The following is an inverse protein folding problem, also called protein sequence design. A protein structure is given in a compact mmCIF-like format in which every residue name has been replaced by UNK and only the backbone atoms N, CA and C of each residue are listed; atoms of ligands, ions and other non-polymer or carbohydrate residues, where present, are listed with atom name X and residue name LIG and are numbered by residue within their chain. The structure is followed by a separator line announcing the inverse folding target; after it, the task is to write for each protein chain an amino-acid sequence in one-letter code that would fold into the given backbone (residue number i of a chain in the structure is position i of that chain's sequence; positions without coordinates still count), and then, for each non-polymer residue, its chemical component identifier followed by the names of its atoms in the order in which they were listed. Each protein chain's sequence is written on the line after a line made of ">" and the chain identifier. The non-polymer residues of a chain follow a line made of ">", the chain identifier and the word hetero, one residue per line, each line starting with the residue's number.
data_IF_629392780693
#
_entry.id   IF_629392780693
#
_cell.length_a   1.000
_cell.length_b   1.000
_cell.length_c   1.000
_cell.angle_alpha   90.00
_cell.angle_beta   90.00
_cell.angle_gamma   90.00
#
_symmetry.space_group_name_H-M   'P 1'
#
loop_
_entity.id
_entity.type
_entity.pdbx_description
1 polymer ?
#
# COMPACT_ATOMS: atom_id res chain seq x y z
N UNK A 1 -48.79 78.96 -13.03
CA UNK A 1 -47.84 79.64 -11.89
C UNK A 1 -47.62 78.90 -11.10
N UNK A 2 -46.50 78.33 -10.62
CA UNK A 2 -44.99 78.99 -10.01
C UNK A 2 -44.01 78.48 -10.65
N UNK A 3 -43.13 78.36 -10.82
CA UNK A 3 -41.82 78.51 -11.15
C UNK A 3 -41.17 77.73 -10.19
N UNK A 4 -40.00 77.14 -9.62
CA UNK A 4 -38.59 77.37 -9.53
C UNK A 4 -38.17 76.10 -9.89
N UNK A 5 -37.01 76.52 -10.73
CA UNK A 5 -35.72 76.28 -10.98
C UNK A 5 -34.29 76.22 -10.04
N UNK A 6 -34.39 75.24 -10.10
CA UNK A 6 -32.23 74.90 -9.56
C UNK A 6 -31.51 73.81 -10.26
N UNK A 7 -30.75 74.01 -10.94
CA UNK A 7 -29.80 73.36 -11.38
C UNK A 7 -29.42 72.43 -11.80
N UNK A 8 -28.79 72.92 -12.85
CA UNK A 8 -27.89 71.57 -13.97
C UNK A 8 -26.48 70.87 -13.02
N UNK A 9 -26.44 70.08 -13.61
CA UNK A 9 -24.57 69.46 -13.74
C UNK A 9 -24.88 67.86 -14.54
N UNK A 10 -24.82 67.69 -15.11
CA UNK A 10 -24.19 66.75 -16.24
C UNK A 10 -22.96 66.51 -15.55
N UNK A 11 -23.31 65.13 -15.32
CA UNK A 11 -22.19 63.82 -14.94
C UNK A 11 -21.93 62.85 -15.96
N UNK A 12 -20.69 62.71 -16.67
CA UNK A 12 -20.68 61.95 -17.65
C UNK A 12 -21.06 60.22 -16.91
N UNK A 13 -21.59 59.37 -17.69
CA UNK A 13 -21.85 58.40 -17.27
C UNK A 13 -20.49 56.84 -17.21
N UNK A 14 -19.90 57.21 -16.79
CA UNK A 14 -18.36 56.09 -16.46
C UNK A 14 -19.49 55.03 -15.70
N UNK A 15 -19.90 54.11 -16.65
CA UNK A 15 -20.18 52.94 -16.49
C UNK A 15 -18.87 51.83 -16.66
N UNK A 16 -18.75 51.78 -15.53
CA UNK A 16 -17.79 50.55 -14.94
C UNK A 16 -17.90 49.38 -15.90
N UNK A 17 -16.69 49.11 -17.08
CA UNK A 17 -17.44 47.83 -17.16
C UNK A 17 -16.57 46.77 -15.63
N UNK A 18 -17.44 45.96 -15.59
CA UNK A 18 -16.92 45.26 -14.58
C UNK A 18 -16.37 43.82 -15.51
N UNK A 19 -15.03 44.05 -15.61
CA UNK A 19 -14.29 43.29 -16.23
C UNK A 19 -14.96 42.10 -15.58
N UNK A 20 -15.90 40.92 -16.05
CA UNK A 20 -15.68 39.63 -15.29
C UNK A 20 -14.51 38.91 -15.86
N UNK A 21 -13.96 39.23 -14.76
CA UNK A 21 -12.25 38.07 -15.42
C UNK A 21 -13.05 36.65 -14.84
N UNK A 22 -13.39 35.80 -16.37
CA UNK A 22 -12.89 34.72 -16.22
C UNK A 22 -12.43 34.06 -15.02
N UNK A 23 -12.55 33.60 -14.36
CA UNK A 23 -11.79 33.14 -13.45
C UNK A 23 -11.52 31.41 -13.96
N UNK A 24 -10.89 30.87 -14.97
CA UNK A 24 -10.42 29.61 -15.61
C UNK A 24 -10.38 29.20 -14.25
N UNK A 25 -11.25 28.75 -13.17
CA UNK A 25 -11.03 27.34 -12.42
C UNK A 25 -9.92 26.20 -13.14
N UNK A 26 -9.14 26.35 -12.57
CA UNK A 26 -7.85 25.27 -12.84
C UNK A 26 -8.66 24.06 -12.81
N UNK A 27 -8.76 23.68 -13.82
CA UNK A 27 -9.04 21.93 -13.84
C UNK A 27 -8.18 21.10 -12.76
N UNK A 28 -8.59 20.75 -11.61
CA UNK A 28 -8.14 20.04 -10.97
C UNK A 28 -6.80 19.29 -12.06
N UNK A 29 -5.67 18.88 -11.47
CA UNK A 29 -4.86 18.47 -12.19
C UNK A 29 -5.32 17.36 -12.41
N UNK A 30 -5.57 16.11 -13.39
CA UNK A 30 -5.53 14.98 -13.78
C UNK A 30 -4.82 14.10 -13.39
N UNK A 31 -5.45 13.42 -11.66
CA UNK A 31 -4.61 12.81 -11.34
C UNK A 31 -4.27 11.24 -12.67
N UNK A 32 -2.48 11.35 -13.08
CA UNK A 32 -2.49 10.13 -14.38
C UNK A 32 -1.72 9.06 -13.06
N UNK A 33 -2.34 7.97 -13.72
CA UNK A 33 -2.52 6.72 -12.80
C UNK A 33 -0.94 6.00 -13.19
N UNK A 34 -0.19 5.37 -12.63
CA UNK A 34 1.30 4.56 -13.07
C UNK A 34 0.66 3.47 -13.54
N UNK A 35 1.76 3.27 -14.82
CA UNK A 35 1.66 2.02 -15.30
C UNK A 35 2.61 0.93 -14.98
N UNK A 36 1.60 -0.10 -14.28
CA UNK A 36 2.32 -1.00 -13.85
C UNK A 36 2.71 -2.36 -15.22
N UNK A 37 2.50 -2.20 -16.35
CA UNK A 37 2.52 -3.07 -17.25
C UNK A 37 3.88 -3.52 -17.60
N UNK A 38 5.05 -2.38 -17.53
CA UNK A 38 6.66 -2.53 -17.31
C UNK A 38 7.08 -3.71 -16.66
N UNK A 39 6.46 -3.85 -15.25
CA UNK A 39 6.43 -5.27 -14.26
C UNK A 39 6.76 -6.18 -14.81
N UNK A 40 5.45 -6.49 -15.63
CA UNK A 40 4.85 -7.66 -16.01
C UNK A 40 5.24 -7.84 -17.25
N UNK A 41 5.76 -7.41 -18.17
CA UNK A 41 6.78 -7.58 -19.32
C UNK A 41 7.97 -7.61 -19.37
N UNK A 42 8.36 -7.38 -18.67
CA UNK A 42 9.99 -7.59 -17.86
C UNK A 42 9.83 -9.29 -17.01
N UNK A 43 8.85 -9.69 -16.37
CA UNK A 43 8.69 -11.22 -15.76
C UNK A 43 9.26 -10.81 -14.47
N UNK A 44 9.38 -9.51 -13.84
CA UNK A 44 9.60 -9.08 -12.76
C UNK A 44 8.11 -9.32 -11.55
N UNK A 45 7.19 -9.43 -12.15
CA UNK A 45 5.60 -9.64 -11.28
C UNK A 45 4.68 -10.46 -12.07
N UNK A 46 4.21 -11.24 -11.60
CA UNK A 46 3.20 -12.62 -12.50
C UNK A 46 1.40 -12.04 -11.51
N UNK A 47 0.83 -12.38 -12.12
CA UNK A 47 -0.38 -11.99 -11.72
C UNK A 47 -0.95 -13.28 -10.58
N UNK A 48 -1.49 -12.45 -9.71
CA UNK A 48 -1.66 -13.31 -7.90
C UNK A 48 -3.22 -13.72 -8.25
N UNK A 49 -4.06 -12.20 -8.73
CA UNK A 49 -5.35 -12.70 -8.44
C UNK A 49 -5.91 -13.22 -9.91
N UNK A 50 -6.98 -14.20 -9.81
CA UNK A 50 -7.56 -14.50 -11.13
C UNK A 50 -9.25 -13.77 -11.07
N UNK A 51 -9.72 -13.55 -10.05
CA UNK A 51 -11.53 -12.51 -10.18
C UNK A 51 -11.21 -11.36 -9.15
N UNK A 52 -12.16 -10.64 -8.88
CA UNK A 52 -12.09 -9.38 -7.94
C UNK A 52 -13.17 -8.95 -8.09
N UNK A 53 -14.01 -8.28 -6.37
CA UNK A 53 -15.01 -7.40 -6.93
C UNK A 53 -14.71 -6.58 -5.84
N UNK A 54 -15.58 -5.22 -6.29
CA UNK A 54 -15.58 -3.98 -5.60
C UNK A 54 -16.40 -3.93 -4.91
N UNK A 55 -16.74 -3.77 -3.82
CA UNK A 55 -17.78 -2.94 -3.01
C UNK A 55 -17.68 -1.99 -2.59
N UNK A 56 -18.76 -0.89 -3.08
CA UNK A 56 -19.21 0.32 -2.75
C UNK A 56 -19.93 0.97 -1.97
N UNK A 57 -19.68 2.04 -1.05
CA UNK A 57 -20.31 2.63 0.03
C UNK A 57 -21.55 3.40 -0.60
N UNK A 58 -22.42 3.25 -0.68
CA UNK A 58 -23.91 4.54 -1.21
C UNK A 58 -24.44 4.77 0.03
N UNK A 59 -24.03 4.80 1.54
CA UNK A 59 -24.77 4.98 2.59
C UNK A 59 -24.37 6.31 3.22
N UNK A 60 -25.52 6.50 3.88
CA UNK A 60 -25.84 8.21 4.20
C UNK A 60 -24.47 9.09 4.76
N UNK A 61 -23.44 8.32 5.35
CA UNK A 61 -22.32 8.57 5.80
C UNK A 61 -21.74 9.60 4.86
N UNK A 62 -21.69 8.53 3.76
CA UNK A 62 -20.76 8.87 2.35
C UNK A 62 -20.68 10.15 1.91
N UNK A 63 -21.99 10.80 2.21
CA UNK A 63 -22.43 12.16 1.83
C UNK A 63 -21.76 13.53 3.07
N UNK A 64 -21.23 13.01 3.98
CA UNK A 64 -20.38 13.66 4.65
C UNK A 64 -19.52 14.75 3.37
N UNK A 65 -19.16 16.02 4.21
CA UNK A 65 -18.49 16.82 3.46
C UNK A 65 -16.32 16.51 3.69
N UNK A 66 -15.80 16.07 2.97
CA UNK A 66 -14.60 15.72 2.51
C UNK A 66 -13.53 16.14 1.54
N UNK A 67 -12.52 17.05 2.07
CA UNK A 67 -11.67 18.02 1.00
C UNK A 67 -12.76 18.66 0.28
N UNK A 68 -12.64 18.68 -1.01
CA UNK A 68 -13.16 19.24 -1.99
C UNK A 68 -14.72 19.35 -2.76
N UNK A 69 -15.31 17.97 -1.96
CA UNK A 69 -16.54 17.40 -2.25
C UNK A 69 -17.04 16.60 -1.14
N UNK A 70 -17.50 15.44 -1.46
CA UNK A 70 -18.33 14.44 -0.35
C UNK A 70 -17.39 13.15 -0.43
N UNK A 71 -17.16 12.70 0.52
CA UNK A 71 -16.46 11.21 0.98
C UNK A 71 -17.03 10.25 -0.27
N UNK A 72 -18.26 10.50 -0.48
CA UNK A 72 -18.60 9.58 -1.89
C UNK A 72 -18.26 10.50 -3.15
N UNK A 73 -17.86 11.36 -3.75
CA UNK A 73 -17.15 12.01 -4.38
C UNK A 73 -15.67 11.85 -4.37
N UNK A 74 -14.91 11.75 -3.24
CA UNK A 74 -13.85 10.63 -3.37
C UNK A 74 -13.55 9.12 -3.44
N UNK A 75 -14.54 8.99 -2.98
CA UNK A 75 -14.45 7.41 -3.16
C UNK A 75 -15.06 6.76 -4.84
N UNK A 76 -15.54 7.72 -5.33
CA UNK A 76 -16.29 7.47 -6.79
C UNK A 76 -14.62 7.51 -7.68
N UNK A 77 -13.73 8.49 -7.37
CA UNK A 77 -12.54 8.81 -7.58
C UNK A 77 -11.39 8.35 -7.67
N UNK A 78 -10.85 7.33 -6.28
CA UNK A 78 -10.71 6.35 -6.03
C UNK A 78 -10.73 5.08 -6.79
N UNK A 79 -12.16 4.95 -7.04
CA UNK A 79 -12.52 3.66 -7.70
C UNK A 79 -11.89 3.85 -9.44
N UNK A 80 -12.02 5.20 -10.02
CA UNK A 80 -11.36 5.23 -11.03
C UNK A 80 -9.93 5.79 -11.44
N UNK A 81 -9.55 6.12 -10.46
CA UNK A 81 -8.00 5.79 -10.21
C UNK A 81 -7.52 4.06 -9.76
N UNK A 82 -8.08 3.66 -9.12
CA UNK A 82 -8.11 1.74 -8.95
C UNK A 82 -7.81 1.32 -10.04
N UNK A 83 -9.25 1.63 -11.21
CA UNK A 83 -9.43 1.10 -12.30
C UNK A 83 -8.24 1.59 -13.53
N UNK A 84 -8.29 2.30 -13.36
CA UNK A 84 -6.80 3.00 -14.22
C UNK A 84 -5.50 2.75 -13.92
N UNK A 85 -5.06 2.15 -12.43
CA UNK A 85 -4.10 1.69 -12.49
C UNK A 85 -3.88 0.35 -12.29
N UNK A 86 -5.09 -0.34 -12.60
CA UNK A 86 -4.89 -1.98 -12.94
C UNK A 86 -4.07 -2.25 -14.18
N UNK A 87 -3.05 -3.26 -14.10
CA UNK A 87 -2.42 -3.21 -15.43
C UNK A 87 -3.31 -4.51 -16.50
N UNK A 88 -2.41 -4.65 -17.24
CA UNK A 88 -3.12 -5.50 -18.48
C UNK A 88 -3.11 -7.11 -17.87
N UNK A 89 -4.04 -7.79 -16.95
CA UNK A 89 -4.37 -8.90 -16.36
C UNK A 89 -5.51 -9.43 -16.99
N UNK A 90 -5.49 -10.69 -16.92
CA UNK A 90 -6.77 -11.72 -17.28
C UNK A 90 -7.39 -12.14 -16.07
N UNK A 91 -8.56 -10.72 -15.49
CA UNK A 91 -9.28 -10.97 -14.78
C UNK A 91 -10.64 -10.86 -14.65
N UNK A 92 -11.52 -11.85 -14.08
CA UNK A 92 -12.83 -11.29 -13.91
C UNK A 92 -12.79 -10.31 -12.73
N UNK A 93 -13.79 -9.17 -12.74
CA UNK A 93 -14.65 -8.10 -12.33
C UNK A 93 -16.14 -8.05 -11.85
N UNK A 94 -16.13 -8.05 -10.71
CA UNK A 94 -17.58 -7.95 -10.31
C UNK A 94 -17.72 -6.55 -9.17
N UNK A 95 -19.07 -5.54 -9.19
CA UNK A 95 -19.20 -4.82 -8.34
C UNK A 95 -20.67 -4.79 -7.67
N UNK A 96 -20.20 -4.39 -6.22
CA UNK A 96 -21.56 -4.29 -5.60
C UNK A 96 -21.16 -3.18 -4.50
N UNK A 97 -23.03 -2.72 -4.57
CA UNK A 97 -22.75 -1.09 -3.37
C UNK A 97 -23.78 -1.73 -2.27
N UNK A 98 -23.69 -0.85 -1.32
CA UNK A 98 -24.20 -1.10 0.03
C UNK A 98 -25.25 -0.19 0.25
N UNK A 99 -26.13 -0.12 1.29
CA UNK A 99 -26.78 1.32 1.15
C UNK A 99 -28.37 1.06 1.42
N UNK A 100 -29.21 2.29 1.06
CA UNK A 100 -30.60 2.32 1.30
C UNK A 100 -30.97 2.51 -0.36
N UNK A 101 -31.53 1.12 -1.16
CA UNK A 101 -31.66 1.63 -2.54
C UNK A 101 -33.24 1.52 -2.68
N UNK A 102 -33.77 1.52 -1.85
CA UNK A 102 -35.29 1.20 -2.12
C UNK A 102 -36.34 1.98 -0.67
N UNK A 103 -37.46 2.83 -1.06
CA UNK A 103 -37.94 3.28 -0.14
C UNK A 103 -38.50 2.88 1.36
N UNK A 104 -39.05 1.55 0.38
CA UNK A 104 -39.65 0.42 1.20
C UNK A 104 -39.52 -0.88 1.23
N UNK A 105 -38.14 -1.33 1.26
CA UNK A 105 -37.37 -2.96 0.96
C UNK A 105 -36.38 -2.56 1.82
N UNK A 106 -36.11 -4.01 1.97
CA UNK A 106 -34.68 -4.25 2.68
C UNK A 106 -33.27 -4.74 1.80
N UNK A 107 -33.77 -4.70 0.62
CA UNK A 107 -32.81 -5.01 -0.50
C UNK A 107 -31.42 -3.66 0.25
N UNK A 108 -30.60 -4.03 1.17
CA UNK A 108 -29.36 -2.96 1.63
C UNK A 108 -28.24 -3.39 0.65
N UNK A 109 -27.96 -4.78 0.14
CA UNK A 109 -26.63 -4.64 -0.78
C UNK A 109 -27.95 -5.18 -2.39
N UNK A 110 -26.85 -4.21 -3.25
CA UNK A 110 -26.94 -4.81 -4.59
C UNK A 110 -25.81 -5.18 -5.75
N UNK A 111 -25.83 -6.42 -6.28
CA UNK A 111 -25.20 -6.60 -7.34
C UNK A 111 -25.08 -5.44 -8.41
N UNK A 112 -23.87 -4.60 -8.99
CA UNK A 112 -24.15 -4.08 -9.73
C UNK A 112 -24.17 -4.77 -11.13
N UNK A 113 -22.78 -5.37 -11.28
CA UNK A 113 -22.42 -6.44 -12.56
C UNK A 113 -22.05 -7.61 -12.24
N UNK A 114 -21.64 -7.96 -12.74
CA UNK A 114 -20.42 -9.62 -13.06
C UNK A 114 -20.57 -10.67 -12.10
N UNK A 115 -19.88 -11.39 -11.94
CA UNK A 115 -18.74 -11.28 -12.61
C UNK A 115 -18.60 -10.95 -14.00
N UNK A 116 -17.69 -10.29 -14.54
CA UNK A 116 -17.67 -10.52 -15.96
C UNK A 116 -15.91 -10.30 -16.57
N UNK A 117 -15.58 -10.68 -17.39
CA UNK A 117 -14.00 -10.11 -17.79
C UNK A 117 -14.03 -8.42 -18.08
N UNK A 118 -12.76 -8.58 -16.88
CA UNK A 118 -11.90 -6.89 -17.43
C UNK A 118 -12.05 -6.15 -18.42
N UNK A 119 -12.51 -4.66 -18.00
CA UNK A 119 -13.05 -3.79 -18.63
C UNK A 119 -12.29 -2.33 -18.39
N UNK A 120 -11.07 -1.76 -18.78
CA UNK A 120 -11.54 -0.51 -18.12
C UNK A 120 -12.76 0.27 -18.12
N UNK A 121 -13.00 0.97 -17.40
CA UNK A 121 -14.14 2.23 -17.17
C UNK A 121 -15.47 1.39 -16.66
N UNK A 122 -15.33 -0.14 -16.81
CA UNK A 122 -16.47 -0.86 -15.97
C UNK A 122 -17.12 -0.13 -14.83
N UNK A 123 -15.59 -0.31 -13.90
CA UNK A 123 -16.01 -0.14 -12.42
C UNK A 123 -16.48 1.64 -12.32
N UNK A 124 -16.00 2.49 -12.87
CA UNK A 124 -16.39 3.73 -12.75
C UNK A 124 -18.06 3.97 -13.58
N UNK A 125 -17.97 3.35 -14.23
CA UNK A 125 -19.58 3.26 -15.17
C UNK A 125 -20.62 2.76 -14.06
N UNK A 126 -20.33 1.78 -13.37
CA UNK A 126 -21.22 0.90 -12.58
C UNK A 126 -21.54 1.87 -11.14
N UNK A 127 -20.53 2.98 -10.67
CA UNK A 127 -20.74 3.46 -9.73
C UNK A 127 -21.12 5.04 -9.95
N UNK A 128 -21.29 5.03 -11.04
CA UNK A 128 -21.30 6.79 -11.83
C UNK A 128 -22.81 7.38 -11.17
N UNK A 129 -24.12 6.64 -11.33
CA UNK A 129 -25.24 7.16 -11.01
C UNK A 129 -25.48 7.24 -9.34
N UNK A 130 -24.69 6.77 -8.51
CA UNK A 130 -24.55 7.29 -7.36
C UNK A 130 -24.15 8.84 -6.99
N UNK A 131 -25.22 9.63 -6.67
CA UNK A 131 -24.89 11.04 -6.58
C UNK A 131 -25.17 11.70 -5.04
N UNK A 132 -25.88 10.56 -4.16
CA UNK A 132 -26.14 10.64 -2.77
C UNK A 132 -26.68 9.14 -2.29
N UNK A 133 -25.76 9.13 -1.48
CA UNK A 133 -25.78 8.01 -0.23
C UNK A 133 -27.06 7.92 0.83
N UNK A 134 -27.46 6.68 1.44
CA UNK A 134 -28.80 6.59 2.03
C UNK A 134 -28.44 5.58 2.43
N UNK A 135 -29.31 5.43 3.79
CA UNK A 135 -29.49 4.25 5.04
C UNK A 135 -28.59 4.31 5.74
N UNK A 136 -27.95 3.02 6.53
CA UNK A 136 -27.20 2.69 7.39
C UNK A 136 -26.23 1.92 6.41
N UNK A 137 -24.90 1.02 7.28
CA UNK A 137 -23.92 0.68 6.61
C UNK A 137 -24.05 -0.88 6.60
N UNK A 138 -24.90 -1.44 6.11
CA UNK A 138 -24.71 -3.01 6.31
C UNK A 138 -23.55 -4.13 4.88
N UNK A 139 -22.71 -3.38 5.41
CA UNK A 139 -21.13 -3.97 4.75
C UNK A 139 -21.41 -5.80 5.49
N UNK A 140 -21.99 -6.48 6.14
CA UNK A 140 -21.75 -7.73 6.07
C UNK A 140 -23.01 -8.00 5.51
N UNK A 141 -23.82 -7.44 4.58
CA UNK A 141 -24.88 -8.35 3.28
C UNK A 141 -24.11 -7.70 2.18
N UNK A 142 -22.90 -7.08 2.16
CA UNK A 142 -22.48 -6.62 0.75
C UNK A 142 -21.38 -7.79 0.52
N UNK A 143 -21.14 -8.08 1.86
CA UNK A 143 -19.10 -9.40 1.51
C UNK A 143 -20.40 -10.96 1.88
N UNK A 144 -21.54 -11.23 2.26
CA UNK A 144 -22.43 -12.33 2.04
C UNK A 144 -22.94 -12.27 0.52
N UNK A 145 -23.21 -10.69 0.05
CA UNK A 145 -23.47 -10.68 -1.42
C UNK A 145 -22.28 -10.92 -2.13
N UNK A 146 -21.47 -10.72 -1.98
CA UNK A 146 -20.24 -11.12 -2.84
C UNK A 146 -19.23 -12.36 -2.44
N UNK A 147 -19.99 -12.95 -1.58
CA UNK A 147 -19.18 -14.44 -1.55
C UNK A 147 -20.88 -14.78 -2.00
N UNK A 148 -21.72 -14.70 -2.53
CA UNK A 148 -22.97 -15.35 -3.09
C UNK A 148 -22.24 -15.14 -5.39
N UNK A 149 -21.97 -13.61 -5.14
CA UNK A 149 -21.72 -13.32 -7.09
C UNK A 149 -20.25 -14.30 -7.04
N UNK A 150 -19.32 -14.17 -6.32
CA UNK A 150 -18.24 -15.18 -6.50
C UNK A 150 -18.25 -16.49 -6.38
N UNK A 151 -19.62 -16.90 -6.09
CA UNK A 151 -19.17 -18.67 -5.64
C UNK A 151 -19.25 -19.07 -7.47
N UNK A 152 -19.04 -19.06 -8.36
CA UNK A 152 -19.05 -19.84 -9.67
C UNK A 152 -17.73 -19.51 -9.76
N UNK A 153 -16.87 -18.36 -9.63
CA UNK A 153 -15.35 -17.87 -10.17
C UNK A 153 -13.97 -18.79 -9.24
N UNK A 154 -13.20 -19.28 -10.41
CA UNK A 154 -11.90 -19.89 -9.91
C UNK A 154 -10.45 -19.45 -9.69
N UNK A 155 -9.60 -19.78 -9.05
CA UNK A 155 -8.54 -19.00 -8.48
C UNK A 155 -8.63 -18.15 -7.65
N UNK A 156 -7.33 -17.83 -7.56
CA UNK A 156 -7.19 -16.65 -6.05
C UNK A 156 -8.73 -15.44 -6.32
N UNK A 157 -9.12 -14.66 -5.53
CA UNK A 157 -10.07 -14.23 -5.32
C UNK A 157 -9.77 -13.14 -4.31
N UNK A 158 -9.95 -11.54 -4.90
CA UNK A 158 -10.11 -10.44 -3.97
C UNK A 158 -11.19 -9.81 -4.03
N UNK A 159 -11.57 -9.23 -2.63
CA UNK A 159 -13.03 -8.54 -2.61
C UNK A 159 -12.72 -7.58 -1.77
N UNK A 160 -12.39 -6.16 -2.25
CA UNK A 160 -11.83 -4.82 -2.47
C UNK A 160 -13.39 -3.89 -1.69
N UNK A 161 -12.98 -3.45 -0.46
CA UNK A 161 -14.49 -2.42 -0.06
C UNK A 161 -13.62 -1.55 0.14
N UNK A 162 -14.57 -0.85 -0.65
CA UNK A 162 -14.41 1.39 0.06
C UNK A 162 -15.36 1.53 1.30
N UNK A 163 -15.68 1.90 1.90
CA UNK A 163 -15.99 2.77 3.28
C UNK A 163 -15.44 3.52 3.59
N UNK A 164 -16.29 4.74 4.57
CA UNK A 164 -15.80 5.11 6.06
C UNK A 164 -15.71 5.02 6.89
N UNK A 165 -16.73 3.24 7.11
CA UNK A 165 -16.49 2.23 8.41
C UNK A 165 -17.89 3.28 9.19
N UNK A 166 -18.74 3.84 8.75
CA UNK A 166 -19.41 4.65 10.16
C UNK A 166 -20.89 3.49 9.96
N UNK A 167 -21.52 3.71 10.74
CA UNK A 167 -22.88 3.41 10.77
C UNK A 167 -23.28 2.20 10.68
N UNK A 168 -21.89 1.16 11.10
CA UNK A 168 -22.13 -0.46 11.21
C UNK A 168 -22.16 -1.26 12.34
N UNK A 169 -22.78 0.06 13.34
CA UNK A 169 -22.90 -0.89 14.84
C UNK A 169 -23.88 -1.97 14.99
N UNK A 170 -25.01 -1.76 13.97
CA UNK A 170 -26.06 -2.29 14.24
C UNK A 170 -25.88 -3.70 13.14
N UNK A 171 -24.53 -4.19 12.33
CA UNK A 171 -24.79 -5.15 11.50
C UNK A 171 -23.30 -6.10 11.90
N UNK A 172 -23.14 -6.76 10.93
CA UNK A 172 -21.79 -8.07 11.94
C UNK A 172 -20.56 -7.93 10.44
N UNK A 173 -20.16 -7.10 9.93
CA UNK A 173 -19.34 -7.12 8.65
C UNK A 173 -17.81 -8.07 9.06
N UNK A 174 -17.58 -8.23 10.39
CA UNK A 174 -16.47 -9.00 10.12
C UNK A 174 -17.13 -10.39 10.44
N UNK A 175 -18.17 -10.76 11.09
CA UNK A 175 -18.54 -12.38 10.85
C UNK A 175 -19.08 -12.30 9.14
N UNK A 176 -19.33 -11.45 8.92
CA UNK A 176 -19.81 -12.18 7.11
C UNK A 176 -18.37 -11.94 6.75
N UNK A 177 -17.35 -11.28 6.51
CA UNK A 177 -15.83 -11.47 6.21
C UNK A 177 -15.06 -12.69 6.99
N UNK A 178 -15.18 -13.30 7.76
CA UNK A 178 -15.14 -14.67 8.16
C UNK A 178 -15.85 -15.43 7.48
N UNK A 179 -17.32 -15.87 7.46
CA UNK A 179 -17.79 -16.27 6.51
C UNK A 179 -17.62 -16.68 5.11
N UNK A 180 -16.96 -15.58 4.37
CA UNK A 180 -16.75 -15.71 3.04
C UNK A 180 -15.17 -16.16 2.99
N UNK A 181 -13.99 -15.98 4.26
CA UNK A 181 -13.12 -16.71 4.41
C UNK A 181 -13.37 -18.27 4.63
N UNK A 182 -14.23 -18.85 5.32
CA UNK A 182 -14.48 -20.19 5.46
C UNK A 182 -15.09 -21.06 4.05
N UNK A 183 -15.82 -19.89 3.29
CA UNK A 183 -16.39 -20.57 2.39
C UNK A 183 -15.12 -20.72 0.71
N UNK A 184 -14.66 -19.94 0.71
CA UNK A 184 -13.33 -19.76 -0.08
C UNK A 184 -11.68 -20.04 0.62
N UNK A 185 -11.32 -19.84 1.61
CA UNK A 185 -10.32 -20.31 2.14
C UNK A 185 -9.24 -19.57 1.89
N UNK A 186 -8.12 -20.13 1.39
CA UNK A 186 -6.16 -19.56 1.00
C UNK A 186 -6.71 -19.00 -0.23
N UNK A 187 -8.04 -18.81 -0.94
CA UNK A 187 -8.13 -18.31 -2.10
C UNK A 187 -9.06 -16.80 -2.29
N UNK A 188 -9.49 -16.72 -0.90
CA UNK A 188 -9.98 -15.47 -0.88
C UNK A 188 -9.13 -14.51 -0.13
N UNK A 189 -8.52 -13.04 -0.09
CA UNK A 189 -8.45 -11.62 0.35
C UNK A 189 -9.18 -10.86 0.87
N UNK A 190 -9.85 -9.82 1.73
CA UNK A 190 -10.56 -8.98 1.80
C UNK A 190 -9.35 -7.95 2.38
N UNK A 191 -9.58 -7.16 0.83
CA UNK A 191 -8.85 -5.79 1.03
C UNK A 191 -9.88 -4.52 1.80
N UNK A 192 -9.59 -3.46 2.19
CA UNK A 192 -10.15 -2.07 3.01
C UNK A 192 -9.70 -0.89 2.25
N UNK A 193 -10.35 0.12 2.01
CA UNK A 193 -10.23 1.40 1.44
C UNK A 193 -10.69 2.43 2.40
N UNK A 194 -10.55 2.86 3.70
CA UNK A 194 -10.92 3.88 4.55
C UNK A 194 -11.41 4.99 4.37
N UNK A 195 -12.25 5.56 3.95
CA UNK A 195 -12.71 6.91 3.58
C UNK A 195 -12.93 8.06 4.97
N UNK A 196 -12.32 9.07 4.52
CA UNK A 196 -12.50 10.24 5.82
C UNK A 196 -10.73 10.40 6.52
N UNK A 197 -10.86 11.14 7.39
CA UNK A 197 -9.71 11.84 8.15
C UNK A 197 -9.91 11.58 9.88
N UNK A 198 -9.67 10.73 10.37
CA UNK A 198 -10.13 10.65 11.61
C UNK A 198 -8.47 11.18 12.81
N UNK A 199 -8.18 11.94 11.67
CA UNK A 199 -6.78 12.20 12.94
C UNK A 199 -7.47 13.64 13.05
N UNK A 200 -8.20 14.27 12.57
CA UNK A 200 -9.37 15.74 13.22
C UNK A 200 -10.58 15.79 13.76
N UNK A 201 -10.22 14.90 14.98
CA UNK A 201 -11.33 15.02 16.14
C UNK A 201 -10.97 15.57 17.53
N UNK A 202 -10.80 16.39 17.44
CA UNK A 202 -10.97 17.15 19.12
C UNK A 202 -12.27 16.94 19.61
N UNK A 203 -12.00 16.08 20.87
CA UNK A 203 -13.59 16.31 21.96
C UNK A 203 -14.58 15.38 21.33
N UNK A 204 -14.89 14.28 22.17
CA UNK A 204 -16.07 13.79 22.36
C UNK A 204 -16.29 12.35 22.06
N UNK A 205 -16.13 11.28 22.34
CA UNK A 205 -16.94 9.52 21.87
C UNK A 205 -16.42 9.01 20.88
N UNK A 206 -15.55 7.68 21.59
CA UNK A 206 -15.34 6.24 20.56
C UNK A 206 -14.97 7.28 18.97
N UNK A 207 -13.69 7.36 18.54
CA UNK A 207 -13.34 8.10 17.55
C UNK A 207 -12.30 6.97 16.93
N UNK A 208 -12.93 5.63 16.53
CA UNK A 208 -11.95 4.69 16.37
C UNK A 208 -12.67 3.67 15.26
N UNK A 209 -14.06 3.83 15.18
CA UNK A 209 -14.97 2.42 15.13
C UNK A 209 -14.29 2.15 13.74
N UNK A 210 -14.92 2.69 13.00
CA UNK A 210 -14.42 2.83 11.35
C UNK A 210 -13.43 2.25 11.01
N UNK A 211 -12.17 2.85 11.91
CA UNK A 211 -10.61 2.31 11.21
C UNK A 211 -10.74 0.89 12.14
N UNK A 212 -11.61 0.71 13.25
CA UNK A 212 -11.45 -0.88 14.02
C UNK A 212 -12.46 -1.71 13.06
N UNK A 213 -13.32 -0.97 12.34
CA UNK A 213 -14.14 -2.11 11.69
C UNK A 213 -13.71 -2.77 10.71
N UNK A 214 -13.33 -1.43 9.56
CA UNK A 214 -12.60 -2.15 8.49
C UNK A 214 -11.59 -2.61 8.61
N UNK A 215 -10.21 -2.15 9.18
CA UNK A 215 -9.02 -3.11 9.66
C UNK A 215 -9.78 -4.52 9.54
N UNK A 216 -10.43 -5.06 11.02
CA UNK A 216 -10.91 -6.13 11.51
C UNK A 216 -11.77 -6.87 10.13
N UNK A 217 -12.29 -6.31 9.77
CA UNK A 217 -12.76 -6.96 8.22
C UNK A 217 -12.02 -7.54 7.34
N UNK A 218 -10.80 -6.50 6.80
CA UNK A 218 -9.46 -7.09 6.56
C UNK A 218 -9.17 -8.43 6.57
N UNK A 219 -8.81 -8.10 8.46
CA UNK A 219 -8.05 -8.77 8.92
C UNK A 219 -8.46 -10.48 9.14
N UNK A 220 -10.20 -10.69 9.20
CA UNK A 220 -10.64 -11.76 9.12
C UNK A 220 -10.21 -12.78 7.46
N UNK A 221 -9.77 -11.95 6.48
CA UNK A 221 -9.48 -12.65 5.17
C UNK A 221 -8.03 -13.13 5.60
N UNK A 222 -7.50 -12.83 6.41
CA UNK A 222 -6.65 -13.51 6.95
C UNK A 222 -4.91 -13.05 6.01
N UNK A 223 -5.11 -12.31 4.31
CA UNK A 223 -4.24 -11.88 3.57
C UNK A 223 -3.95 -10.85 2.94
N UNK A 224 -5.46 -10.39 3.19
CA UNK A 224 -5.87 -8.72 3.00
C UNK A 224 -4.80 -7.30 3.72
N UNK A 225 -5.36 -6.68 3.81
CA UNK A 225 -5.22 -5.27 4.36
C UNK A 225 -5.74 -3.76 4.57
N UNK A 226 -5.88 -3.04 5.43
CA UNK A 226 -6.17 -1.68 5.01
C UNK A 226 -5.71 -0.98 4.51
N UNK A 227 -6.02 0.33 3.65
CA UNK A 227 -5.33 1.19 3.40
C UNK A 227 -5.98 2.57 3.46
N UNK A 228 -5.58 3.72 3.73
CA UNK A 228 -6.90 4.96 3.94
C UNK A 228 -6.80 5.57 2.15
N UNK A 229 -7.94 6.06 2.39
CA UNK A 229 -7.98 6.75 0.79
C UNK A 229 -7.42 7.75 1.23
N UNK A 230 -6.46 8.21 1.79
CA UNK A 230 -5.37 9.28 1.76
C UNK A 230 -4.21 8.72 1.05
N UNK A 231 -3.99 7.50 1.43
CA UNK A 231 -2.39 6.76 0.97
C UNK A 231 -2.69 5.94 -0.70
N UNK A 232 -4.08 6.07 -0.90
CA UNK A 232 -4.16 5.28 -2.35
C UNK A 232 -4.64 6.82 -2.96
N UNK A 233 -4.68 8.29 -2.84
CA UNK A 233 -4.75 9.09 -3.62
C UNK A 233 -4.08 9.41 -4.19
N UNK A 234 -2.71 8.98 -4.54
CA UNK A 234 -1.88 9.24 -5.19
C UNK A 234 -1.41 8.11 -6.01
N UNK A 235 -0.88 8.55 -7.24
CA UNK A 235 -0.83 7.71 -8.18
C UNK A 235 0.46 6.81 -7.69
N UNK A 236 1.32 6.84 -7.22
CA UNK A 236 2.19 5.43 -6.68
C UNK A 236 1.75 4.95 -5.16
N UNK A 237 0.94 5.94 -4.57
CA UNK A 237 0.07 5.22 -3.33
C UNK A 237 -0.92 4.24 -3.94
N UNK A 238 -1.36 4.39 -5.12
CA UNK A 238 -2.56 3.75 -5.81
C UNK A 238 -2.12 2.53 -6.22
N UNK A 239 -0.80 2.55 -7.36
CA UNK A 239 -0.08 1.39 -7.82
C UNK A 239 0.32 0.29 -6.62
N UNK A 240 1.05 0.91 -5.68
CA UNK A 240 1.73 0.37 -4.36
C UNK A 240 0.41 -0.95 -4.00
N UNK A 241 -0.74 0.05 -3.95
CA UNK A 241 -2.24 -1.06 -3.38
C UNK A 241 -2.08 -2.07 -4.52
N UNK A 242 -2.54 -1.87 -5.93
CA UNK A 242 -2.75 -2.15 -6.98
C UNK A 242 -1.90 -3.28 -7.17
N UNK A 243 -0.31 -3.06 -6.73
CA UNK A 243 0.37 -4.10 -7.34
C UNK A 243 0.58 -5.75 -5.60
N UNK A 244 0.26 -5.11 -4.80
CA UNK A 244 0.15 -5.84 -3.48
C UNK A 244 -1.18 -7.04 -3.65
N UNK A 245 -2.52 -6.13 -4.18
CA UNK A 245 -3.54 -6.76 -4.16
C UNK A 245 -3.61 -7.49 -5.68
N UNK A 246 -3.05 -7.30 -6.81
CA UNK A 246 -3.02 -7.93 -8.23
C UNK A 246 -2.04 -8.93 -8.58
N UNK A 247 -0.54 -8.27 -8.05
CA UNK A 247 0.73 -8.68 -8.65
C UNK A 247 1.24 -9.67 -7.42
N UNK A 248 2.48 -10.57 -7.80
CA UNK A 248 3.01 -11.10 -7.22
C UNK A 248 4.50 -11.36 -7.97
N UNK A 249 5.91 -11.50 -6.77
CA UNK A 249 7.06 -11.54 -7.43
C UNK A 249 6.99 -13.01 -8.26
N UNK A 250 7.54 -12.60 -9.78
CA UNK A 250 7.91 -14.18 -10.38
C UNK A 250 8.63 -15.24 -9.86
N UNK A 251 8.20 -16.08 -9.44
CA UNK A 251 9.34 -17.15 -9.04
C UNK A 251 10.20 -17.45 -9.76
N UNK A 252 11.51 -17.51 -8.91
CA UNK A 252 13.01 -17.40 -9.61
C UNK A 252 13.49 -18.55 -10.79
N UNK A 253 13.88 -18.04 -11.45
CA UNK A 253 13.67 -18.85 -12.88
C UNK A 253 14.98 -20.08 -12.23
N UNK A 254 14.44 -21.51 -12.94
CA UNK A 254 15.25 -22.60 -12.36
C UNK A 254 16.84 -22.36 -12.76
N UNK A 255 17.42 -22.17 -11.66
CA UNK A 255 18.77 -22.18 -11.83
C UNK A 255 19.48 -23.30 -13.34
N UNK A 256 19.86 -22.65 -14.36
CA UNK A 256 20.56 -23.59 -15.24
C UNK A 256 22.03 -23.69 -15.17
N UNK A 257 22.33 -24.22 -14.37
CA UNK A 257 24.02 -24.65 -13.66
C UNK A 257 24.60 -24.25 -15.61
N UNK A 258 25.40 -22.87 -15.87
CA UNK A 258 26.70 -22.75 -16.89
C UNK A 258 26.97 -24.24 -17.06
N UNK A 259 26.72 -24.46 -18.67
CA UNK A 259 27.83 -25.35 -19.11
C UNK A 259 29.18 -25.81 -18.33
N UNK A 260 29.73 -26.33 -17.55
CA UNK A 260 31.05 -26.79 -16.50
C UNK A 260 31.96 -26.46 -18.17
N UNK A 261 32.74 -25.12 -17.66
CA UNK A 261 33.48 -24.24 -18.51
C UNK A 261 34.60 -25.53 -18.68
N UNK A 262 35.22 -25.51 -20.34
CA UNK A 262 36.37 -26.65 -20.78
C UNK A 262 37.28 -26.25 -19.72
N UNK A 263 37.70 -27.36 -19.00
CA UNK A 263 39.24 -27.43 -18.19
C UNK A 263 40.01 -26.60 -18.82
N UNK A 264 40.68 -25.79 -18.02
CA UNK A 264 41.54 -24.43 -18.63
C UNK A 264 43.11 -25.96 -18.87
N UNK A 265 43.43 -25.84 -20.15
CA UNK A 265 44.75 -25.94 -20.54
C UNK A 265 45.97 -25.65 -19.76
N UNK A 266 47.35 -26.98 -19.49
CA UNK A 266 48.05 -26.19 -18.88
C UNK A 266 48.66 -25.15 -19.19
N UNK A 267 48.88 -23.90 -18.51
CA UNK A 267 49.26 -22.98 -18.77
C UNK A 267 50.52 -22.91 -19.01
N UNK A 268 51.00 -21.91 -19.99
CA UNK A 268 52.66 -21.09 -19.94
C UNK A 268 53.15 -20.67 -19.21
N UNK A 269 54.42 -20.02 -18.56
CA UNK A 269 54.54 -19.08 -17.30
C UNK A 269 54.74 -17.54 -18.36
N UNK A 270 54.36 -16.47 -16.96
CA UNK A 270 54.19 -15.34 -17.66
C UNK A 270 54.77 -14.34 -18.32
N UNK A 271 54.43 -13.44 -19.55
CA UNK A 271 54.63 -12.56 -20.03
C UNK A 271 54.16 -11.04 -19.73
N UNK A 272 54.66 -10.10 -19.49
CA UNK A 272 54.37 -8.89 -18.47
C UNK A 272 53.42 -8.19 -19.85
N UNK A 273 52.01 -7.02 -19.42
CA UNK A 273 51.61 -6.23 -20.05
C UNK A 273 50.25 -6.00 -21.11
N UNK A 274 49.59 -4.91 -21.04
CA UNK A 274 49.26 -3.94 -20.18
C UNK A 274 48.19 -3.28 -20.12
N UNK A 275 47.52 -3.34 -18.61
CA UNK A 275 46.38 -3.11 -17.92
C UNK A 275 45.80 -2.22 -18.83
N UNK A 276 43.99 -2.55 -19.46
CA UNK A 276 42.92 -1.45 -19.73
C UNK A 276 42.03 -1.22 -18.39
N UNK A 277 41.93 -0.42 -18.37
CA UNK A 277 41.41 0.32 -17.01
C UNK A 277 40.27 -0.30 -16.75
N UNK A 278 39.34 0.10 -15.04
CA UNK A 278 38.50 -0.74 -15.00
C UNK A 278 37.31 0.81 -15.31
N UNK A 279 36.04 0.54 -15.93
CA UNK A 279 34.80 1.44 -15.71
C UNK A 279 33.80 0.57 -15.85
N UNK A 280 32.55 0.70 -15.47
CA UNK A 280 32.19 1.48 -14.36
C UNK A 280 31.55 0.83 -12.89
N UNK A 281 32.00 1.28 -12.00
CA UNK A 281 31.68 1.06 -10.23
C UNK A 281 30.16 1.13 -10.06
N UNK A 282 29.78 0.03 -9.95
CA UNK A 282 28.28 0.01 -9.27
C UNK A 282 27.79 0.32 -8.71
N UNK A 283 27.68 1.49 -8.79
CA UNK A 283 26.45 2.47 -7.62
C UNK A 283 26.12 1.82 -6.40
N UNK A 284 26.77 2.23 -5.18
CA UNK A 284 26.46 1.44 -3.75
C UNK A 284 24.42 1.56 -3.95
N UNK A 285 23.74 0.36 -3.58
CA UNK A 285 22.32 1.06 -3.15
C UNK A 285 22.36 1.66 -2.14
N UNK A 286 21.64 2.74 -2.78
CA UNK A 286 21.46 3.78 -1.56
C UNK A 286 20.24 3.21 -0.53
N UNK A 287 21.13 3.45 0.60
CA UNK A 287 19.68 3.05 1.75
C UNK A 287 18.98 1.64 1.66
N UNK A 288 19.44 0.57 1.27
CA UNK A 288 18.84 -0.73 1.64
C UNK A 288 19.00 -1.03 2.97
N UNK A 289 17.72 -0.95 3.46
CA UNK A 289 17.29 -1.48 4.68
C UNK A 289 16.61 -2.69 4.85
N UNK A 290 18.11 -3.75 5.40
CA UNK A 290 17.75 -5.03 5.39
C UNK A 290 16.62 -4.83 6.29
N UNK A 291 16.08 -5.77 6.68
CA UNK A 291 14.91 -5.86 7.25
C UNK A 291 14.58 -7.79 7.65
N UNK A 292 15.73 -7.54 8.95
CA UNK A 292 15.90 -8.85 9.70
C UNK A 292 15.08 -9.19 10.97
N UNK A 293 13.91 -9.59 10.97
CA UNK A 293 13.33 -9.62 11.96
C UNK A 293 13.64 -10.70 13.07
N UNK A 294 13.43 -9.93 14.24
CA UNK A 294 13.94 -11.81 15.41
C UNK A 294 12.86 -11.69 16.05
N UNK A 295 12.39 -12.78 16.68
CA UNK A 295 11.08 -13.27 17.70
C UNK A 295 11.65 -12.53 19.12
N UNK A 296 10.66 -12.28 19.71
CA UNK A 296 10.55 -11.57 21.04
C UNK A 296 12.12 -11.70 21.87
N UNK A 297 12.70 -10.96 22.98
CA UNK A 297 13.75 -10.90 23.49
C UNK A 297 14.94 -12.10 23.18
N UNK A 298 14.77 -12.44 21.40
CA UNK A 298 16.05 -13.33 20.90
C UNK A 298 17.13 -12.57 20.09
N UNK A 299 18.56 -13.07 19.83
CA UNK A 299 18.90 -12.24 18.75
C UNK A 299 19.32 -13.98 17.65
N UNK A 300 19.17 -14.53 17.80
CA UNK A 300 19.60 -15.82 16.67
C UNK A 300 18.64 -15.50 15.40
N UNK A 301 19.72 -15.31 14.03
CA UNK A 301 19.25 -15.03 12.84
C UNK A 301 18.31 -16.41 12.24
N UNK A 302 17.30 -16.00 11.65
CA UNK A 302 16.77 -16.85 11.17
C UNK A 302 17.27 -17.27 10.32
N UNK A 303 17.03 -18.58 9.38
CA UNK A 303 17.80 -19.49 8.13
C UNK A 303 17.32 -18.63 7.01
N UNK A 304 15.68 -18.25 6.91
CA UNK A 304 15.48 -17.49 5.64
C UNK A 304 15.97 -16.28 5.50
N UNK A 305 17.08 -15.26 6.87
CA UNK A 305 17.72 -14.26 6.52
C UNK A 305 19.25 -14.51 5.58
N UNK A 306 19.63 -15.76 5.80
CA UNK A 306 20.67 -16.14 5.92
C UNK A 306 20.79 -15.07 4.17
N UNK A 307 19.95 -15.20 2.94
CA UNK A 307 20.37 -14.60 1.73
C UNK A 307 20.70 -13.61 1.79
N UNK A 308 19.82 -12.90 2.73
CA UNK A 308 19.73 -11.17 2.71
C UNK A 308 21.36 -10.84 3.69
N UNK A 309 21.66 -11.59 4.02
CA UNK A 309 23.45 -11.52 4.81
C UNK A 309 24.51 -11.29 3.95
N UNK A 310 24.17 -12.68 3.22
CA UNK A 310 25.20 -13.14 1.48
C UNK A 310 24.70 -11.94 1.28
N UNK A 311 23.99 -11.00 0.52
CA UNK A 311 24.19 -10.07 -0.70
C UNK A 311 24.94 -8.63 0.20
N UNK A 312 25.07 -8.57 1.49
CA UNK A 312 25.93 -7.78 1.95
C UNK A 312 27.34 -8.24 1.80
N UNK A 313 27.08 -9.29 2.09
CA UNK A 313 28.73 -9.77 2.16
C UNK A 313 29.08 -9.78 0.23
N UNK A 314 28.93 -10.17 -0.28
CA UNK A 314 28.77 -9.98 -1.72
C UNK A 314 29.01 -8.47 -2.35
N UNK A 315 28.52 -7.45 -1.54
CA UNK A 315 28.89 -6.06 -1.70
C UNK A 315 30.04 -5.59 -1.15
N UNK A 316 29.95 -6.14 0.02
CA UNK A 316 31.50 -5.88 0.33
C UNK A 316 32.50 -6.50 0.40
N UNK A 317 32.43 -7.73 -0.60
CA UNK A 317 33.52 -8.40 -1.39
C UNK A 317 34.11 -7.52 -2.49
N UNK A 318 32.95 -7.29 -3.38
CA UNK A 318 32.80 -6.42 -4.64
C UNK A 318 33.78 -5.03 -4.19
N UNK A 319 33.59 -4.56 -2.90
CA UNK A 319 33.88 -2.94 -2.68
C UNK A 319 34.66 -3.06 -1.60
N UNK A 320 36.00 -3.53 -1.82
CA UNK A 320 37.35 -3.78 -0.88
C UNK A 320 37.16 -2.15 0.16
N UNK A 321 37.21 -1.36 -0.29
CA UNK A 321 37.03 0.03 0.50
C UNK A 321 35.48 0.16 1.10
N UNK A 322 34.53 -0.09 1.32
CA UNK A 322 33.39 0.17 1.89
C UNK A 322 33.34 -0.58 3.33
N UNK A 323 32.49 0.22 3.71
CA UNK A 323 32.33 -0.21 5.05
C UNK A 323 31.01 -0.35 5.55
N UNK A 324 30.28 -0.45 6.21
CA UNK A 324 29.20 -0.88 6.84
C UNK A 324 29.25 -0.58 8.12
N UNK A 325 27.83 -0.05 8.75
CA UNK A 325 27.21 0.09 10.48
C UNK A 325 26.00 -0.43 10.10
N UNK A 326 25.66 -1.69 11.13
CA UNK A 326 24.65 -2.66 11.53
C UNK A 326 24.19 -2.03 12.53
N UNK A 327 22.52 -1.35 12.64
CA UNK A 327 21.83 -0.60 13.27
C UNK A 327 20.95 -1.70 13.92
N UNK A 328 21.03 -2.41 15.40
CA UNK A 328 19.97 -2.83 15.80
C UNK A 328 19.21 -2.13 17.05
N UNK A 329 18.17 -2.81 16.45
CA UNK A 329 16.90 -1.76 16.72
C UNK A 329 15.25 -2.60 17.44
N UNK A 330 14.55 -2.26 18.90
CA UNK A 330 13.62 -2.84 19.27
C UNK A 330 12.05 -2.20 19.25
N UNK A 331 11.13 -2.75 19.79
CA UNK A 331 10.12 -2.13 20.31
C UNK A 331 10.10 -1.50 21.50
N UNK A 332 9.04 -1.19 22.28
CA UNK A 332 9.11 -0.32 23.48
C UNK A 332 8.47 -1.34 24.50
N UNK A 333 8.42 -2.68 24.23
CA UNK A 333 7.82 -3.74 25.25
C UNK A 333 9.17 -3.58 26.78
N UNK A 334 10.26 -3.79 26.60
CA UNK A 334 10.98 -3.73 27.53
C UNK A 334 11.61 -2.92 28.43
N UNK A 335 11.92 -2.76 29.20
CA UNK A 335 12.97 -1.29 29.75
C UNK A 335 14.03 -0.88 28.56
N UNK A 336 14.33 0.36 28.81
CA UNK A 336 15.02 1.01 27.47
C UNK A 336 16.74 0.36 27.78
N UNK A 337 17.12 -0.32 29.14
CA UNK A 337 18.63 -0.56 29.32
C UNK A 337 18.86 -2.22 28.62
N UNK A 338 17.08 -2.81 28.82
CA UNK A 338 17.37 -4.16 28.56
C UNK A 338 17.29 -4.46 26.88
N UNK A 339 16.67 -3.38 26.46
CA UNK A 339 16.36 -2.90 24.92
C UNK A 339 17.44 -2.67 24.43
N UNK A 340 18.42 -1.56 24.86
CA UNK A 340 19.52 -1.18 24.20
C UNK A 340 20.84 -2.71 24.02
N UNK A 341 20.56 -3.77 25.23
CA UNK A 341 21.15 -4.57 25.12
C UNK A 341 20.87 -5.79 24.16
N UNK A 342 19.48 -6.05 23.98
CA UNK A 342 18.95 -6.79 23.47
C UNK A 342 19.56 -6.26 22.14
N UNK A 343 19.16 -4.65 20.96
CA UNK A 343 19.29 -4.38 20.46
C UNK A 343 20.76 -4.69 20.11
N UNK A 344 21.77 -4.28 20.51
CA UNK A 344 23.17 -4.56 20.60
C UNK A 344 23.54 -6.06 20.20
N UNK A 345 23.00 -6.57 20.40
CA UNK A 345 23.35 -8.46 20.73
C UNK A 345 23.16 -9.04 19.17
N UNK A 346 21.61 -8.14 18.74
CA UNK A 346 21.35 -8.66 17.03
C UNK A 346 21.85 -8.10 16.11
N UNK A 347 22.65 -6.80 16.54
CA UNK A 347 23.72 -6.28 15.21
C UNK A 347 24.68 -6.77 15.51
N UNK A 348 25.41 -7.49 16.60
CA UNK A 348 26.49 -8.52 16.70
C UNK A 348 26.42 -9.51 16.03
N UNK A 349 25.32 -10.26 16.66
CA UNK A 349 24.83 -11.78 15.68
C UNK A 349 25.03 -11.48 14.35
N UNK A 350 24.38 -10.43 13.30
CA UNK A 350 24.82 -10.26 12.02
C UNK A 350 26.11 -9.96 11.64
N UNK A 351 26.59 -8.89 12.49
CA UNK A 351 28.42 -8.89 12.28
C UNK A 351 29.07 -10.66 12.13
N UNK A 352 28.78 -10.98 13.55
CA UNK A 352 29.59 -11.98 13.37
C UNK A 352 29.44 -12.88 12.09
N UNK A 353 28.15 -13.47 12.02
CA UNK A 353 27.62 -14.10 10.89
C UNK A 353 28.74 -13.62 9.46
N UNK A 354 28.41 -12.83 9.11
CA UNK A 354 29.49 -11.87 7.76
C UNK A 354 31.03 -12.17 8.39
N UNK A 355 31.55 -12.08 9.57
CA UNK A 355 32.79 -12.68 9.63
C UNK A 355 33.35 -13.76 9.78
N UNK A 356 32.11 -14.59 10.38
CA UNK A 356 32.33 -15.85 10.45
C UNK A 356 32.03 -17.00 9.58
N UNK A 357 31.11 -16.39 8.51
CA UNK A 357 30.33 -17.73 7.44
C UNK A 357 30.91 -16.95 6.18
N UNK A 358 31.12 -15.03 6.35
CA UNK A 358 31.27 -14.88 4.63
C UNK A 358 32.92 -14.29 4.68
N UNK A 359 33.80 -14.19 5.80
CA UNK A 359 35.04 -13.94 5.55
C UNK A 359 35.44 -12.49 5.51
N UNK A 360 34.26 -11.71 5.84
CA UNK A 360 34.47 -10.28 5.88
C UNK A 360 35.07 -9.58 7.11
N UNK A 361 36.08 -8.69 6.71
CA UNK A 361 37.04 -8.03 7.57
C UNK A 361 36.02 -7.70 8.43
N UNK A 362 36.71 -7.92 10.09
CA UNK A 362 35.57 -7.16 11.11
C UNK A 362 35.82 -5.93 11.17
N UNK A 363 37.20 -5.90 10.50
CA UNK A 363 37.55 -4.09 11.20
C UNK A 363 36.14 -2.46 10.33
N UNK A 364 35.79 -3.70 9.17
CA UNK A 364 34.89 -3.22 8.15
C UNK A 364 33.94 -2.94 8.17
N UNK A 365 33.44 -3.58 9.68
CA UNK A 365 32.05 -4.06 9.82
C UNK A 365 31.67 -3.27 11.50
N UNK A 366 30.92 -2.33 11.72
CA UNK A 366 30.83 -1.22 13.11
C UNK A 366 29.04 -1.78 13.27
N UNK A 367 28.70 -2.59 14.16
CA UNK A 367 27.72 -2.66 15.06
C UNK A 367 27.04 -1.96 16.14
N UNK A 368 25.93 -1.59 16.08
CA UNK A 368 25.68 -0.52 16.85
C UNK A 368 23.90 -0.71 17.46
N UNK A 369 23.90 -0.96 18.77
CA UNK A 369 22.34 -0.78 19.43
C UNK A 369 21.54 -0.02 19.55
N UNK A 370 20.83 0.85 18.94
CA UNK A 370 19.78 2.04 19.43
C UNK A 370 18.55 1.72 19.99
N UNK A 371 18.76 0.63 20.59
CA UNK A 371 17.28 0.37 21.38
C UNK A 371 15.98 0.48 20.91
N UNK A 372 14.84 1.24 21.48
CA UNK A 372 14.11 1.49 21.47
C UNK A 372 14.04 3.19 20.77
N UNK A 373 15.53 3.72 21.02
CA UNK A 373 15.04 5.28 20.28
C UNK A 373 14.32 5.65 19.21
N UNK A 374 14.95 5.15 17.94
CA UNK A 374 14.85 5.20 16.71
C UNK A 374 13.71 4.22 16.03
N UNK A 375 12.15 4.33 16.48
CA UNK A 375 11.47 3.85 15.31
C UNK A 375 11.02 3.95 14.12
N UNK A 376 10.27 3.22 13.84
CA UNK A 376 9.83 3.73 12.28
C UNK A 376 8.44 3.56 12.34
N UNK A 377 8.11 2.75 12.93
CA UNK A 377 6.46 2.71 13.46
C UNK A 377 6.10 2.47 14.78
N UNK A 378 4.61 3.06 15.19
CA UNK A 378 3.98 3.24 16.52
C UNK A 378 4.57 1.71 17.44
N UNK A 379 4.70 2.56 18.71
CA UNK A 379 5.27 0.95 19.21
C UNK A 379 3.88 0.64 20.16
N UNK A 380 2.43 1.62 19.89
CA UNK A 380 1.39 1.37 20.35
C UNK A 380 0.59 0.06 19.90
N UNK A 381 1.35 -0.50 18.54
CA UNK A 381 0.66 -1.80 17.77
C UNK A 381 1.50 -2.85 17.78
N UNK A 382 1.18 -3.85 17.74
CA UNK A 382 1.71 -5.32 17.77
C UNK A 382 2.49 -5.42 16.29
N UNK A 383 1.89 -4.59 15.61
CA UNK A 383 2.63 -5.01 14.02
C UNK A 383 3.62 -3.58 14.12
N UNK A 384 3.70 -2.49 14.74
CA UNK A 384 4.40 -1.11 14.58
C UNK A 384 5.40 -1.94 15.28
N UNK A 385 5.72 -2.86 16.93
CA UNK A 385 6.65 -3.20 17.18
C UNK A 385 7.32 -4.88 16.49
N UNK A 386 6.52 -5.18 15.85
CA UNK A 386 7.20 -5.95 15.13
C UNK A 386 8.04 -5.17 13.52
N UNK A 387 7.67 -4.19 13.23
CA UNK A 387 8.57 -3.35 12.64
C UNK A 387 9.67 -2.84 13.05
N UNK A 388 9.63 -2.44 14.49
CA UNK A 388 10.60 -2.20 14.95
C UNK A 388 11.51 -2.79 15.60
N UNK A 389 11.40 -4.32 15.92
CA UNK A 389 12.01 -5.15 15.97
C UNK A 389 13.05 -5.63 14.47
N UNK A 390 14.03 -4.77 14.51
CA UNK A 390 14.72 -4.68 13.28
C UNK A 390 16.08 -4.40 13.39
N UNK A 391 16.81 -5.35 12.43
CA UNK A 391 18.68 -4.44 12.18
C UNK A 391 18.32 -4.07 10.67
N UNK A 392 19.22 -2.80 10.41
CA UNK A 392 18.82 -2.12 9.26
C UNK A 392 20.59 -2.09 9.04
N UNK A 393 20.55 -1.92 7.66
CA UNK A 393 22.65 -1.65 7.58
C UNK A 393 22.54 -0.27 6.88
N UNK A 394 23.73 0.41 7.38
CA UNK A 394 24.19 1.77 6.51
C UNK A 394 25.32 1.22 5.72
N UNK A 395 25.77 1.86 4.83
CA UNK A 395 26.46 1.74 4.05
C UNK A 395 27.97 3.12 4.30
N UNK A 396 28.68 2.60 4.58
CA UNK A 396 29.78 3.88 4.50
C UNK A 396 30.32 4.24 3.42
N UNK A 397 30.76 5.69 3.37
CA UNK A 397 31.41 6.18 1.72
C UNK A 397 32.67 5.64 1.88
#
# INVERSE_FOLDING_TARGET
>A
MHRKRIFKILAPLAMFALIMGCATQKAAPVVKAVDLNPKIASGQMVQKVDSFEVIFDATRSMNDPYKLGTKLNQEKALISLFDETIPKLKLNEAARAFGQFTMFGDATSKNLFGPTAYSKSALPNAVAPFTSGSGLSPLDQALDGATADLKGESGQLAVIAFSDGEDMEAFQPVAAAQRMKNAYGDRVCIYTVLLGDKTKTIDIGDKNEGVNMMQQVADAGKCGFMVTGESVATPEGMADFVEKVFLKAAPPKPYVAPPPAPEPAPAPAPAVEPTPAPEPKAKAPAGMILKIQFAPGKADIQPKYKGEIEKIAEYLKQNPEATVEIQGHTDNVASRAANMKLSQSRADSVKDCLVKDFGIDASRIKAVGYGQDKPIASNATPEGRQKNRRVSVVYGK
#
